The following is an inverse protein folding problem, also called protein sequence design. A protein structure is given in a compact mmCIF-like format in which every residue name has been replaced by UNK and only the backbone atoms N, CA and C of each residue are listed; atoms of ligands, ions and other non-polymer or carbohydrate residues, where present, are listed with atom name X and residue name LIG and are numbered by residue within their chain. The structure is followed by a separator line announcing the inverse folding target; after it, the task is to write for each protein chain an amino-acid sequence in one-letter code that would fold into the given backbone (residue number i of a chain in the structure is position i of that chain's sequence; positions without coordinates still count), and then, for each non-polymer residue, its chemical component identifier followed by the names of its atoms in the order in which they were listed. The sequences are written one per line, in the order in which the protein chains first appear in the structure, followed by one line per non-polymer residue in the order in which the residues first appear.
data_IF_851044004417
#
_entry.id   IF_851044004417
#
_cell.length_a   1.000
_cell.length_b   1.000
_cell.length_c   1.000
_cell.angle_alpha   90.00
_cell.angle_beta   90.00
_cell.angle_gamma   90.00
#
_symmetry.space_group_name_H-M   'P 1'
#
loop_
_entity.id
_entity.type
_entity.pdbx_description
1 polymer ?
#
# COMPACT_ATOMS: atom_id res chain seq x y z
N UNK A 1 5.37 -20.65 18.64
CA UNK A 1 4.31 -19.91 19.40
C UNK A 1 3.66 -19.42 18.59
N UNK A 2 2.54 -19.15 18.72
CA UNK A 2 1.74 -18.08 17.72
C UNK A 2 2.45 -17.02 17.61
N UNK A 3 1.99 -16.64 16.39
CA UNK A 3 2.08 -15.20 16.16
C UNK A 3 1.02 -14.36 16.22
N UNK A 4 0.89 -13.29 17.34
CA UNK A 4 -0.26 -12.33 17.46
C UNK A 4 0.26 -10.88 16.38
N UNK A 5 -2.00 -10.92 15.93
CA UNK A 5 -1.75 -10.11 14.62
C UNK A 5 -2.39 -8.69 15.14
N UNK A 6 -2.21 -7.46 15.51
CA UNK A 6 -3.03 -6.29 15.43
C UNK A 6 -3.29 -6.25 13.78
N UNK A 7 -4.64 -5.50 13.37
CA UNK A 7 -5.55 -5.32 12.12
C UNK A 7 -6.06 -4.05 12.10
N UNK A 8 -5.06 -3.45 11.90
CA UNK A 8 -6.28 -1.78 11.38
C UNK A 8 -7.01 -1.93 10.16
N UNK A 9 -7.92 -1.34 10.22
CA UNK A 9 -8.68 -1.28 8.47
C UNK A 9 -9.39 -2.71 8.33
N UNK A 10 -9.70 -3.05 9.45
CA UNK A 10 -10.43 -4.87 9.41
C UNK A 10 -11.23 -5.15 8.18
N UNK A 11 -12.50 -4.08 8.17
CA UNK A 11 -13.52 -4.21 7.17
C UNK A 11 -13.40 -3.78 5.29
N UNK A 12 -11.83 -3.10 5.44
CA UNK A 12 -11.14 -3.18 4.21
C UNK A 12 -10.98 -3.93 3.72
N UNK A 13 -10.78 -4.48 2.49
CA UNK A 13 -10.47 -5.44 1.54
C UNK A 13 -9.13 -5.70 1.74
N UNK A 14 -8.09 -5.22 2.32
CA UNK A 14 -6.91 -5.81 2.98
C UNK A 14 -7.07 -6.39 4.05
N UNK A 15 -8.34 -6.20 4.98
CA UNK A 15 -8.44 -6.57 6.33
C UNK A 15 -9.24 -7.29 6.02
N UNK A 16 -10.40 -7.82 5.12
CA UNK A 16 -11.01 -9.10 5.05
C UNK A 16 -10.08 -10.14 4.35
N UNK A 17 -8.93 -9.88 3.45
CA UNK A 17 -8.12 -11.11 3.09
C UNK A 17 -6.80 -11.50 4.00
N UNK A 18 -6.79 -10.33 5.38
CA UNK A 18 -6.07 -10.97 6.27
C UNK A 18 -6.41 -11.94 7.18
N UNK A 19 -7.62 -11.61 7.35
CA UNK A 19 -8.62 -12.46 8.44
C UNK A 19 -8.66 -14.30 7.33
N UNK A 20 -8.82 -14.21 5.94
CA UNK A 20 -8.65 -15.00 5.21
C UNK A 20 -7.04 -15.66 5.54
N UNK A 21 -6.31 -15.18 5.45
CA UNK A 21 -4.81 -15.71 5.40
C UNK A 21 -4.21 -16.24 7.26
N UNK A 22 -4.93 -14.93 8.12
CA UNK A 22 -5.16 -16.31 9.30
C UNK A 22 -5.65 -17.40 9.51
N UNK A 23 -6.95 -17.21 8.84
CA UNK A 23 -7.65 -18.27 9.11
C UNK A 23 -7.20 -19.75 8.44
N UNK A 24 -6.35 -19.54 7.09
CA UNK A 24 -5.90 -20.52 6.81
C UNK A 24 -4.47 -21.12 7.19
N UNK A 25 -3.93 -20.41 8.40
CA UNK A 25 -2.73 -20.75 8.86
C UNK A 25 -2.95 -21.30 10.97
N UNK A 26 -4.02 -21.17 11.55
CA UNK A 26 -4.83 -21.14 12.77
C UNK A 26 -4.23 -21.45 13.80
N UNK A 27 -2.83 -21.79 13.59
CA UNK A 27 -2.15 -22.63 14.36
C UNK A 27 -0.67 -21.79 14.72
N UNK A 28 -0.73 -20.73 13.42
CA UNK A 28 0.42 -19.99 13.18
C UNK A 28 -0.02 -18.84 13.68
N UNK A 29 -1.34 -18.01 13.70
CA UNK A 29 -1.70 -16.63 13.85
C UNK A 29 -2.95 -16.71 14.61
N UNK A 30 -2.85 -16.19 15.21
CA UNK A 30 -4.04 -15.04 15.94
C UNK A 30 -4.47 -13.70 16.32
N UNK A 31 -5.27 -13.05 15.99
CA UNK A 31 -5.90 -12.02 15.77
C UNK A 31 -6.39 -11.60 17.51
N UNK A 32 -5.99 -10.64 17.41
CA UNK A 32 -5.86 -10.15 19.34
C UNK A 32 -6.14 -8.53 19.33
N UNK A 33 -6.37 -7.74 17.69
CA UNK A 33 -6.95 -6.24 17.96
C UNK A 33 -7.62 -6.10 16.39
N UNK A 34 -9.01 -5.45 16.29
CA UNK A 34 -9.37 -5.16 15.22
C UNK A 34 -9.37 -3.73 15.06
N UNK A 35 -9.33 -2.69 14.13
CA UNK A 35 -9.63 -1.46 13.73
C UNK A 35 -10.22 -1.13 12.86
N UNK A 36 -11.38 -0.45 12.87
CA UNK A 36 -12.32 -0.07 11.65
C UNK A 36 -12.82 1.60 11.53
N UNK A 37 -13.40 1.66 10.84
CA UNK A 37 -14.17 3.39 11.02
C UNK A 37 -15.11 3.14 12.19
N UNK A 38 -16.74 2.30 11.86
CA UNK A 38 -17.30 2.09 12.59
C UNK A 38 -18.53 1.82 11.16
N UNK A 39 -17.99 2.26 10.55
CA UNK A 39 -19.52 2.23 8.90
C UNK A 39 -20.15 1.41 8.91
N UNK A 40 -19.30 -0.10 8.51
CA UNK A 40 -19.96 -1.83 8.66
C UNK A 40 -19.89 -2.29 9.73
N UNK A 41 -20.40 -1.75 10.69
CA UNK A 41 -20.50 -2.55 12.03
C UNK A 41 -21.08 -4.53 12.25
N UNK A 42 -21.80 -4.48 10.90
CA UNK A 42 -22.19 -6.17 10.76
C UNK A 42 -21.09 -7.21 10.56
N UNK A 43 -20.48 -6.59 9.29
CA UNK A 43 -19.12 -6.87 9.06
C UNK A 43 -17.80 -7.09 10.18
N UNK A 44 -18.06 -6.00 11.29
CA UNK A 44 -17.15 -5.86 12.17
C UNK A 44 -17.76 -7.19 12.98
N UNK A 45 -18.67 -6.93 13.68
CA UNK A 45 -19.51 -8.04 14.49
C UNK A 45 -18.90 -9.18 14.12
N UNK A 46 -19.64 -9.65 13.07
CA UNK A 46 -19.28 -11.26 12.12
C UNK A 46 -17.48 -11.69 12.03
N UNK A 47 -16.27 -10.28 11.95
CA UNK A 47 -15.43 -10.80 12.54
C UNK A 47 -15.08 -10.77 14.10
N UNK A 48 -15.56 -10.05 14.94
CA UNK A 48 -14.90 -10.13 16.49
C UNK A 48 -15.44 -11.70 16.71
N UNK A 49 -17.02 -12.16 16.29
CA UNK A 49 -17.16 -13.28 15.97
C UNK A 49 -16.71 -14.46 16.04
N UNK A 50 -15.67 -14.33 14.85
CA UNK A 50 -14.26 -15.32 14.16
C UNK A 50 -13.27 -14.94 14.84
N UNK A 51 -12.73 -13.84 14.96
CA UNK A 51 -11.57 -14.23 15.55
C UNK A 51 -11.34 -13.47 16.98
N UNK A 52 -12.36 -13.64 17.87
CA UNK A 52 -12.05 -13.05 19.06
C UNK A 52 -11.24 -12.51 19.78
N UNK A 53 -10.93 -11.08 19.06
CA UNK A 53 -10.06 -9.82 19.66
C UNK A 53 -10.38 -9.99 21.42
N UNK A 54 -9.39 -9.07 21.88
CA UNK A 54 -9.03 -8.16 23.09
C UNK A 54 -9.84 -7.24 22.65
N UNK A 55 -9.49 -6.11 21.76
CA UNK A 55 -9.32 -4.62 21.67
C UNK A 55 -9.91 -4.42 20.33
N UNK A 56 -11.17 -3.18 20.04
CA UNK A 56 -11.52 -3.11 18.84
C UNK A 56 -11.23 -1.48 19.05
N UNK A 57 -10.40 -1.14 17.93
CA UNK A 57 -10.40 0.56 17.59
C UNK A 57 -11.84 0.34 16.85
N UNK A 58 -12.50 1.93 17.24
CA UNK A 58 -13.37 2.62 16.02
C UNK A 58 -12.99 3.97 16.20
N UNK A 59 -12.66 4.00 14.74
CA UNK A 59 -11.73 5.23 14.15
C UNK A 59 -13.19 6.83 14.05
N UNK A 60 -14.15 6.88 14.06
CA UNK A 60 -15.04 7.33 13.65
C UNK A 60 -15.69 7.44 14.99
N UNK A 61 -15.81 8.77 15.80
CA UNK A 61 -16.57 8.59 17.11
C UNK A 61 -18.05 8.30 16.70
N UNK A 62 -18.54 8.95 15.36
CA UNK A 62 -19.58 8.82 15.34
C UNK A 62 -20.66 7.50 16.05
N UNK A 63 -19.85 6.65 15.35
CA UNK A 63 -19.93 4.75 15.64
C UNK A 63 -19.71 4.20 16.68
N UNK A 64 -19.06 4.94 17.70
CA UNK A 64 -18.65 4.08 19.27
C UNK A 64 -20.10 3.85 19.67
N UNK A 65 -21.12 4.25 20.09
CA UNK A 65 -21.82 4.22 21.30
C UNK A 65 -22.60 2.67 20.49
N UNK A 66 -22.47 3.14 19.50
CA UNK A 66 -23.50 1.05 18.15
C UNK A 66 -22.40 0.37 18.42
N UNK A 67 -21.41 0.49 18.08
CA UNK A 67 -20.60 -0.97 18.57
C UNK A 67 -20.39 -0.82 19.89
N UNK A 68 -20.25 -0.13 21.25
CA UNK A 68 -20.64 -0.38 21.94
C UNK A 68 -21.72 -1.64 22.06
N UNK A 69 -23.12 -1.34 21.94
CA UNK A 69 -24.27 -1.68 21.98
C UNK A 69 -23.66 -3.40 21.31
N UNK A 70 -23.58 -3.73 19.94
CA UNK A 70 -23.11 -4.65 18.91
C UNK A 70 -22.52 -5.21 19.28
N UNK A 71 -21.25 -5.15 20.49
CA UNK A 71 -19.94 -6.03 20.34
C UNK A 71 -19.73 -5.83 22.11
N UNK A 72 -20.45 -6.79 22.67
CA UNK A 72 -20.38 -6.94 24.23
C UNK A 72 -19.29 -7.78 24.55
N UNK A 73 -18.51 -6.75 25.87
CA UNK A 73 -17.42 -7.38 26.24
C UNK A 73 -15.77 -7.32 25.47
N UNK A 74 -15.90 -6.66 24.62
CA UNK A 74 -14.70 -6.37 23.80
C UNK A 74 -14.17 -4.77 24.70
N UNK A 75 -12.94 -4.56 24.82
CA UNK A 75 -12.57 -2.86 24.63
C UNK A 75 -12.46 -2.39 23.49
N UNK A 76 -13.46 -1.31 23.62
CA UNK A 76 -13.31 -0.39 22.53
C UNK A 76 -12.61 0.70 22.96
N UNK A 77 -11.45 0.95 22.00
CA UNK A 77 -10.80 2.46 21.63
C UNK A 77 -11.27 3.13 20.85
N UNK A 78 -11.12 4.83 20.86
CA UNK A 78 -11.92 5.70 20.17
C UNK A 78 -11.15 6.35 19.56
N UNK A 79 -11.47 6.41 17.77
CA UNK A 79 -10.45 7.63 17.46
C UNK A 79 -9.02 7.28 16.98
N UNK A 80 -8.41 8.48 16.74
CA UNK A 80 -6.94 7.61 15.65
C UNK A 80 -6.05 7.49 16.80
N UNK A 81 -6.27 7.76 18.23
CA UNK A 81 -5.39 7.59 18.86
C UNK A 81 -5.89 6.03 19.53
N UNK A 82 -7.19 5.46 19.31
CA UNK A 82 -7.30 4.39 19.83
C UNK A 82 -6.90 3.79 18.68
N UNK A 83 -6.77 3.71 17.31
CA UNK A 83 -6.55 3.11 16.10
C UNK A 83 -5.04 3.18 15.89
N UNK A 84 -4.46 4.18 16.39
CA UNK A 84 -2.56 3.80 16.69
C UNK A 84 -2.35 3.16 17.63
N UNK A 85 -2.89 2.95 18.90
CA UNK A 85 -2.78 2.40 20.24
C UNK A 85 -2.85 0.86 19.45
N UNK A 86 -3.16 0.39 18.37
CA UNK A 86 -3.24 -1.27 18.09
C UNK A 86 -1.42 -1.07 17.33
N UNK A 87 -0.81 -0.76 17.14
CA UNK A 87 0.81 -0.86 16.56
C UNK A 87 1.05 -1.68 17.51
N UNK A 88 0.89 -1.27 18.63
CA UNK A 88 1.70 -2.06 19.93
C UNK A 88 1.05 -3.58 20.96
N UNK A 89 0.06 -3.57 20.00
CA UNK A 89 -0.83 -4.69 20.73
C UNK A 89 -0.08 -6.09 20.46
N UNK A 90 0.39 -6.43 19.56
CA UNK A 90 0.87 -7.37 19.06
C UNK A 90 2.36 -7.19 18.17
N UNK A 91 2.41 -8.63 18.02
CA UNK A 91 4.02 -9.01 17.22
C UNK A 91 4.06 -8.29 15.91
N UNK A 92 2.85 -8.71 15.46
CA UNK A 92 2.66 -7.72 13.89
C UNK A 92 1.50 -7.00 13.62
N UNK A 93 1.56 -5.91 13.40
CA UNK A 93 0.57 -4.92 12.91
C UNK A 93 0.41 -4.87 11.37
N UNK A 94 -1.17 -5.14 10.91
CA UNK A 94 -1.05 -5.12 9.51
C UNK A 94 -1.81 -3.78 9.68
N UNK A 95 -1.19 -2.70 8.50
CA UNK A 95 -2.04 -1.48 8.60
C UNK A 95 -2.72 -1.20 7.12
N UNK A 96 -4.12 -1.64 6.91
CA UNK A 96 -4.49 -1.21 5.85
C UNK A 96 -5.82 -0.32 5.86
N UNK A 97 -5.34 0.56 6.45
CA UNK A 97 -6.10 2.33 6.71
C UNK A 97 -6.13 2.79 5.12
N UNK A 98 -6.92 3.28 4.42
CA UNK A 98 -6.81 4.00 3.57
C UNK A 98 -6.62 5.43 4.22
N UNK A 99 -5.60 6.16 3.12
CA UNK A 99 -5.09 7.55 3.26
C UNK A 99 -3.90 7.99 4.22
N UNK A 100 -4.10 9.19 4.51
CA UNK A 100 -3.16 9.66 5.61
C UNK A 100 -3.81 9.28 7.05
N UNK A 101 -4.50 8.66 7.61
CA UNK A 101 -5.21 8.25 8.52
C UNK A 101 -4.27 6.76 9.33
N UNK A 102 -3.77 6.05 8.13
CA UNK A 102 -2.85 5.04 8.42
C UNK A 102 -0.99 5.49 9.28
N UNK A 103 -0.97 7.03 8.90
CA UNK A 103 0.43 7.10 9.42
C UNK A 103 0.63 7.02 10.94
N UNK A 104 -0.21 6.96 11.70
CA UNK A 104 -0.33 7.37 12.98
C UNK A 104 -0.05 5.58 13.70
N UNK A 105 -0.76 4.46 12.68
CA UNK A 105 -0.84 3.11 13.05
C UNK A 105 0.72 2.55 12.30
N UNK A 106 1.25 3.41 11.68
CA UNK A 106 2.73 2.65 10.55
C UNK A 106 3.49 3.69 12.00
N UNK A 107 3.88 4.78 12.58
CA UNK A 107 4.54 5.18 13.36
C UNK A 107 4.41 4.55 14.91
N UNK A 108 3.08 4.53 15.13
CA UNK A 108 3.45 3.42 16.55
C UNK A 108 3.68 2.19 16.88
N UNK A 109 3.61 1.15 15.56
CA UNK A 109 3.91 0.04 15.27
C UNK A 109 5.25 0.12 15.42
N UNK A 110 6.18 1.05 14.56
CA UNK A 110 7.30 1.00 14.61
C UNK A 110 8.41 1.37 16.05
N UNK A 111 7.72 2.46 16.51
CA UNK A 111 8.42 3.35 17.90
C UNK A 111 7.87 2.24 18.65
N UNK A 112 7.06 1.19 18.80
CA UNK A 112 6.61 -0.26 19.73
C UNK A 112 8.10 -1.18 19.67
N UNK A 113 8.92 -0.79 18.41
CA UNK A 113 9.22 -2.11 18.14
C UNK A 113 8.99 -3.26 17.68
N UNK A 114 8.22 -3.27 16.82
CA UNK A 114 7.34 -4.35 16.26
C UNK A 114 7.11 -4.41 14.88
N UNK A 115 6.84 -6.01 13.99
CA UNK A 115 6.43 -6.14 12.63
C UNK A 115 5.62 -5.00 12.01
N UNK A 116 5.27 -4.08 11.02
CA UNK A 116 4.48 -3.44 10.52
C UNK A 116 5.00 -4.25 9.21
N UNK A 117 3.56 -4.94 8.97
CA UNK A 117 2.78 -5.46 7.36
C UNK A 117 2.20 -4.21 6.67
N UNK A 118 3.43 -3.36 6.01
CA UNK A 118 2.39 -1.95 5.64
C UNK A 118 1.61 -2.53 4.17
N UNK A 119 0.36 -1.95 4.51
CA UNK A 119 -0.66 -2.03 3.07
C UNK A 119 -1.05 0.13 2.67
N UNK A 120 -0.66 0.58 3.79
CA UNK A 120 -0.99 1.61 3.74
C UNK A 120 0.14 2.39 3.23
N UNK A 121 0.39 2.84 1.79
CA UNK A 121 1.41 4.03 1.13
C UNK A 121 1.48 5.62 1.52
N UNK A 122 0.61 5.84 1.78
CA UNK A 122 0.01 7.04 1.78
C UNK A 122 1.14 7.14 3.29
N UNK A 123 1.25 6.71 4.49
CA UNK A 123 2.08 6.87 5.37
C UNK A 123 3.69 7.06 5.23
N UNK A 124 3.93 6.06 3.52
CA UNK A 124 5.45 6.65 2.95
C UNK A 124 5.83 7.58 1.82
N UNK A 125 4.51 8.13 1.60
CA UNK A 125 4.39 8.97 1.06
C UNK A 125 4.18 10.14 1.56
N UNK A 126 3.01 10.74 1.87
CA UNK A 126 3.42 11.46 3.64
C UNK A 126 3.93 12.02 4.31
N UNK A 127 4.46 10.98 4.96
CA UNK A 127 5.05 10.91 6.11
C UNK A 127 6.31 10.38 5.83
N UNK A 128 7.33 10.08 4.61
CA UNK A 128 8.74 9.30 4.94
C UNK A 128 9.62 9.60 5.62
N UNK A 129 10.20 10.82 5.78
CA UNK A 129 11.35 11.13 6.70
C UNK A 129 10.86 11.11 8.21
N UNK A 130 9.70 11.04 8.61
CA UNK A 130 9.28 10.63 10.01
C UNK A 130 9.21 8.94 10.08
N UNK A 131 8.62 8.50 9.29
CA UNK A 131 9.40 7.18 9.39
C UNK A 131 10.07 6.22 9.20
N UNK A 132 11.77 6.93 8.27
CA UNK A 132 12.51 6.12 8.49
C UNK A 132 13.41 6.58 9.07
N UNK A 133 12.52 7.80 10.40
CA UNK A 133 13.22 7.88 11.67
C UNK A 133 12.72 6.65 12.52
N UNK A 134 11.21 6.45 12.16
CA UNK A 134 10.71 5.40 13.53
C UNK A 134 11.61 3.85 13.16
N UNK A 135 11.80 3.84 11.92
CA UNK A 135 12.50 2.55 11.27
C UNK A 135 13.85 1.97 12.31
N UNK A 136 14.29 2.63 12.69
CA UNK A 136 15.69 2.98 13.34
C UNK A 136 15.49 2.59 14.86
N UNK A 137 13.92 2.29 15.49
CA UNK A 137 13.90 1.43 16.66
C UNK A 137 13.94 0.35 16.81
N UNK A 138 14.75 -0.04 17.73
CA UNK A 138 15.55 -1.52 18.15
C UNK A 138 13.90 -2.73 18.01
N UNK A 139 14.63 -3.49 17.10
CA UNK A 139 13.06 -4.33 17.09
C UNK A 139 12.01 -4.12 15.92
N UNK A 140 12.40 -2.62 15.31
CA UNK A 140 11.22 -2.44 14.24
C UNK A 140 11.62 -2.97 12.87
N UNK A 141 10.62 -3.45 12.19
CA UNK A 141 10.13 -4.26 10.66
C UNK A 141 9.59 -4.09 10.23
N UNK A 142 9.53 -3.19 8.65
CA UNK A 142 8.64 -3.01 8.05
C UNK A 142 8.70 -4.05 6.76
N UNK A 143 7.63 -4.39 7.00
CA UNK A 143 7.36 -5.57 5.41
C UNK A 143 6.36 -5.05 3.93
N UNK A 144 6.39 -4.95 3.68
CA UNK A 144 4.98 -4.25 2.43
C UNK A 144 4.26 -5.39 1.98
N UNK A 145 3.25 -4.92 2.23
CA UNK A 145 1.81 -5.76 1.97
C UNK A 145 1.94 -5.35 0.15
N UNK A 146 1.55 -3.78 0.03
CA UNK A 146 1.05 -3.89 -1.79
C UNK A 146 2.36 -4.99 -2.23
N UNK A 147 1.60 -5.60 -3.63
CA UNK A 147 1.89 -6.50 -4.62
C UNK A 147 3.35 -6.31 -5.11
N UNK A 148 3.82 -4.94 -6.02
CA UNK A 148 4.77 -4.79 -6.42
C UNK A 148 5.77 -4.53 -5.42
N UNK A 149 5.68 -3.99 -4.00
CA UNK A 149 7.06 -3.81 -3.19
C UNK A 149 7.27 -5.40 -2.41
N UNK A 150 5.87 -6.32 -2.29
CA UNK A 150 6.29 -7.43 -1.70
C UNK A 150 7.43 -8.13 -2.64
N UNK A 151 7.17 -7.69 -3.98
CA UNK A 151 7.23 -8.39 -5.00
C UNK A 151 9.00 -8.27 -5.11
N UNK A 152 9.07 -6.84 -5.19
CA UNK A 152 11.07 -6.00 -4.98
C UNK A 152 11.17 -6.76 -3.86
N UNK A 153 10.69 -6.56 -2.45
CA UNK A 153 11.39 -7.41 -1.13
C UNK A 153 12.12 -8.97 -1.73
N UNK A 154 10.87 -9.27 -2.41
CA UNK A 154 11.35 -10.86 -2.69
C UNK A 154 12.21 -11.38 -4.00
N UNK A 155 12.47 -10.52 -4.93
CA UNK A 155 13.67 -10.66 -5.84
C UNK A 155 14.69 -9.99 -5.18
N UNK A 156 14.79 -9.04 -4.08
CA UNK A 156 16.04 -8.65 -3.02
C UNK A 156 16.35 -9.90 -2.02
N UNK A 157 15.94 -10.50 -1.86
CA UNK A 157 16.16 -11.70 -1.32
C UNK A 157 17.26 -12.42 -2.18
N UNK A 158 17.19 -12.40 -3.04
CA UNK A 158 18.51 -12.92 -3.88
C UNK A 158 19.99 -12.44 -3.67
N UNK A 159 20.20 -11.42 -2.95
CA UNK A 159 21.56 -10.29 -3.06
C UNK A 159 21.88 -11.00 -1.64
N UNK A 160 23.07 -11.10 -2.17
CA UNK A 160 24.12 -10.88 -0.64
C UNK A 160 24.10 -9.68 0.54
N UNK A 161 23.44 -9.88 1.18
CA UNK A 161 23.10 -8.98 2.10
C UNK A 161 24.24 -8.27 3.02
N UNK A 162 25.66 -8.80 2.89
CA UNK A 162 26.39 -8.97 3.91
C UNK A 162 27.93 -8.05 2.57
N UNK A 163 27.14 -7.71 1.19
CA UNK A 163 28.20 -7.47 0.31
C UNK A 163 27.30 -5.90 -0.28
N UNK A 164 28.20 -5.23 -1.18
CA UNK A 164 27.22 -4.43 -2.02
C UNK A 164 25.78 -4.53 -3.14
N UNK A 165 25.01 -3.79 -2.72
CA UNK A 165 23.38 -4.76 -3.05
C UNK A 165 23.56 -5.01 -4.87
N UNK A 166 24.17 -4.15 -5.45
CA UNK A 166 24.13 -4.55 -6.56
C UNK A 166 23.46 -4.50 -7.72
N UNK A 167 22.45 -3.68 -7.05
CA UNK A 167 21.18 -3.30 -7.75
C UNK A 167 21.27 -2.40 -8.72
N UNK A 168 20.75 -2.37 -10.60
CA UNK A 168 20.81 -1.39 -11.12
C UNK A 168 19.52 -0.70 -11.52
N UNK A 169 18.36 -1.54 -10.94
CA UNK A 169 17.09 -0.82 -11.53
C UNK A 169 15.89 -1.81 -10.83
N UNK A 170 14.83 -0.72 -9.94
CA UNK A 170 13.95 -1.28 -9.51
C UNK A 170 12.39 -1.46 -10.95
N UNK A 171 11.99 -2.55 -11.51
CA UNK A 171 11.24 -2.34 -12.04
C UNK A 171 9.62 -2.40 -11.51
N UNK A 172 8.73 -1.55 -11.44
CA UNK A 172 7.44 -1.56 -11.12
C UNK A 172 6.61 -2.13 -12.12
N UNK A 173 5.49 -3.12 -12.22
CA UNK A 173 4.39 -3.36 -13.22
C UNK A 173 3.26 -2.49 -13.00
N UNK A 174 2.57 -2.06 -13.88
CA UNK A 174 1.16 -1.77 -13.99
C UNK A 174 0.00 -2.17 -14.72
N UNK A 175 -0.91 -2.76 -13.97
CA UNK A 175 -2.01 -3.20 -14.77
C UNK A 175 -2.44 -2.29 -16.25
N UNK A 176 -2.06 -1.08 -16.17
CA UNK A 176 -2.56 0.06 -17.34
C UNK A 176 -4.25 0.01 -17.06
N UNK A 177 -4.57 -0.03 -16.10
CA UNK A 177 -5.84 0.33 -15.70
C UNK A 177 -7.17 0.26 -16.30
N UNK A 178 -8.25 0.70 -16.49
CA UNK A 178 -9.50 1.00 -17.43
C UNK A 178 -9.02 1.27 -18.65
N UNK A 179 -8.35 2.33 -18.67
CA UNK A 179 -8.17 3.51 -19.64
C UNK A 179 -6.77 2.82 -20.68
N UNK A 180 -6.66 1.92 -20.46
CA UNK A 180 -5.10 1.26 -21.00
C UNK A 180 -4.99 0.99 -22.64
N UNK A 181 -4.43 1.91 -23.15
CA UNK A 181 -4.78 2.24 -25.12
C UNK A 181 -5.56 3.13 -25.07
N UNK A 182 -6.10 4.16 -24.52
CA UNK A 182 -6.94 4.98 -24.58
C UNK A 182 -5.57 6.37 -24.88
N UNK A 183 -6.59 7.25 -25.57
CA UNK A 183 -5.70 8.06 -26.08
C UNK A 183 -6.24 9.76 -24.87
N UNK A 184 -5.63 10.74 -24.71
CA UNK A 184 -5.82 11.90 -24.06
C UNK A 184 -7.02 12.20 -24.19
N UNK A 185 -7.29 12.08 -26.10
CA UNK A 185 -8.66 12.96 -26.24
C UNK A 185 -10.15 12.17 -26.12
N UNK A 186 -9.89 10.63 -26.14
CA UNK A 186 -10.59 9.68 -25.45
C UNK A 186 -11.39 9.84 -24.21
N UNK A 187 -9.89 10.41 -23.44
CA UNK A 187 -10.41 10.51 -22.04
C UNK A 187 -11.32 11.94 -21.39
N UNK A 188 -11.48 12.74 -22.18
CA UNK A 188 -11.95 13.46 -21.79
C UNK A 188 -13.32 13.49 -21.40
N UNK A 189 -14.06 12.67 -21.52
CA UNK A 189 -15.40 12.17 -21.41
C UNK A 189 -15.54 10.82 -20.30
N UNK A 190 -15.08 11.10 -19.98
CA UNK A 190 -14.43 9.61 -18.71
C UNK A 190 -15.51 9.95 -17.49
N UNK A 191 -16.30 9.18 -17.26
CA UNK A 191 -17.62 8.96 -16.38
C UNK A 191 -16.85 8.05 -14.60
N UNK A 192 -17.32 8.35 -13.51
CA UNK A 192 -17.35 7.74 -12.72
C UNK A 192 -16.99 6.54 -12.94
N UNK A 193 -18.41 6.07 -13.17
CA UNK A 193 -18.61 4.60 -13.20
C UNK A 193 -17.21 3.61 -14.58
N UNK A 194 -17.05 4.61 -15.40
CA UNK A 194 -15.85 3.73 -16.85
C UNK A 194 -14.41 3.91 -15.20
N UNK A 195 -13.78 4.62 -14.67
CA UNK A 195 -13.33 4.77 -13.70
C UNK A 195 -12.98 3.73 -12.82
N UNK A 196 -14.26 3.19 -12.28
CA UNK A 196 -14.17 2.23 -11.04
C UNK A 196 -14.39 1.05 -12.32
N UNK A 197 -14.45 1.03 -12.95
CA UNK A 197 -14.55 -0.53 -14.19
C UNK A 197 -12.97 -0.94 -14.26
N UNK A 198 -12.08 -1.56 -13.10
CA UNK A 198 -11.40 -2.18 -13.07
C UNK A 198 -11.32 -3.55 -13.72
N UNK A 199 -10.25 -3.72 -14.61
CA UNK A 199 -10.31 -5.20 -15.38
C UNK A 199 -9.79 -6.49 -14.95
N UNK A 200 -8.98 -6.03 -13.67
CA UNK A 200 -8.12 -7.36 -13.14
C UNK A 200 -8.66 -7.23 -11.44
N UNK A 201 -8.29 -5.96 -10.67
CA UNK A 201 -8.37 -5.88 -9.71
C UNK A 201 -9.76 -5.50 -9.01
N UNK A 202 -10.28 -5.68 -7.99
CA UNK A 202 -11.44 -5.77 -7.41
C UNK A 202 -10.94 -4.81 -5.60
N UNK A 203 -10.97 -3.00 -5.79
CA UNK A 203 -10.38 -2.38 -5.13
C UNK A 203 -11.29 -1.45 -4.50
N UNK A 204 -11.16 -0.58 -3.51
CA UNK A 204 -12.05 0.73 -2.78
C UNK A 204 -11.85 1.76 -3.96
N UNK A 205 -12.75 2.37 -4.11
CA UNK A 205 -12.94 3.60 -4.69
C UNK A 205 -11.69 4.10 -5.30
N UNK A 206 -11.20 4.77 -4.13
CA UNK A 206 -9.96 5.90 -4.45
C UNK A 206 -8.71 5.40 -5.09
N UNK A 207 -8.30 4.12 -4.68
CA UNK A 207 -7.13 3.56 -4.96
C UNK A 207 -7.92 2.68 -6.51
N UNK A 208 -9.21 2.70 -7.08
CA UNK A 208 -9.59 2.34 -8.54
C UNK A 208 -9.52 3.56 -9.48
N UNK A 209 -9.69 4.65 -8.83
CA UNK A 209 -9.25 5.86 -9.86
C UNK A 209 -7.74 5.83 -9.41
N UNK A 210 -7.17 6.00 -8.82
CA UNK A 210 -5.89 6.34 -8.99
C UNK A 210 -4.64 5.08 -9.69
N UNK A 211 -5.61 3.92 -9.71
CA UNK A 211 -5.75 3.10 -10.79
C UNK A 211 -5.46 3.55 -12.40
N UNK A 212 -6.66 4.45 -12.39
CA UNK A 212 -7.00 4.60 -13.67
C UNK A 212 -6.15 5.63 -14.26
N UNK A 213 -5.57 6.36 -13.47
CA UNK A 213 -5.10 7.84 -13.82
C UNK A 213 -3.33 7.45 -13.70
N UNK A 214 -2.93 6.00 -13.54
CA UNK A 214 -2.00 5.65 -12.85
C UNK A 214 -0.74 6.73 -11.95
N UNK A 215 -1.68 7.26 -11.42
CA UNK A 215 -1.44 7.59 -10.09
C UNK A 215 -1.00 6.95 -8.97
N UNK A 216 -1.80 5.38 -8.91
CA UNK A 216 -1.46 4.61 -8.07
C UNK A 216 0.17 4.23 -8.28
N UNK A 217 0.69 3.76 -9.93
CA UNK A 217 1.97 3.49 -9.65
C UNK A 217 3.01 4.92 -9.43
N UNK A 218 2.46 5.56 -9.72
CA UNK A 218 3.21 7.29 -9.00
C UNK A 218 3.41 7.45 -7.84
N UNK A 219 2.27 6.92 -7.11
CA UNK A 219 2.24 6.92 -5.66
C UNK A 219 3.25 5.59 -5.12
N UNK A 220 3.05 4.56 -5.75
CA UNK A 220 4.31 3.43 -5.85
C UNK A 220 5.66 3.94 -6.20
N UNK A 221 5.70 4.70 -7.03
CA UNK A 221 7.59 5.17 -7.46
C UNK A 221 7.97 5.68 -5.82
N UNK A 222 7.31 6.64 -5.50
CA UNK A 222 8.11 6.69 -4.08
C UNK A 222 7.97 6.42 -3.13
N UNK A 223 6.92 5.29 -2.74
CA UNK A 223 7.01 4.04 -1.69
C UNK A 223 8.18 3.26 -2.21
N UNK A 224 8.61 2.57 -3.28
CA UNK A 224 9.59 1.86 -3.83
C UNK A 224 11.07 2.79 -3.24
N UNK A 225 10.81 4.19 -3.49
CA UNK A 225 12.14 5.31 -3.28
C UNK A 225 12.47 4.74 -1.28
N UNK A 226 11.33 4.85 -0.48
CA UNK A 226 11.43 4.85 0.72
C UNK A 226 11.38 3.80 1.01
N UNK A 227 10.82 2.95 0.54
CA UNK A 227 11.24 1.59 0.91
C UNK A 227 12.91 0.67 0.48
N UNK A 228 13.59 1.32 -0.61
CA UNK A 228 14.38 0.07 -0.64
C UNK A 228 15.50 1.60 -1.62
N UNK A 229 15.32 2.38 -1.69
CA UNK A 229 16.30 3.87 -2.68
C UNK A 229 16.85 4.37 -0.99
N UNK A 230 17.71 5.56 -1.36
CA UNK A 230 18.79 5.89 -0.72
C UNK A 230 18.10 6.44 0.89
N UNK A 231 16.66 6.90 1.13
CA UNK A 231 16.33 7.43 2.32
C UNK A 231 15.86 6.32 3.19
N UNK A 232 16.40 4.89 2.69
CA UNK A 232 16.14 3.75 3.07
C UNK A 232 17.23 3.51 4.10
N UNK A 233 18.73 4.59 4.02
CA UNK A 233 19.56 3.59 4.58
C UNK A 233 20.11 2.71 4.94
N UNK A 234 20.37 1.66 5.51
CA UNK A 234 20.97 0.87 5.55
C UNK A 234 20.20 -0.64 5.57
N UNK A 235 18.88 0.02 5.40
CA UNK A 235 18.11 -0.88 4.62
C UNK A 235 17.45 -1.06 3.30
N UNK A 236 18.50 0.28 2.44
CA UNK A 236 18.25 0.74 1.00
C UNK A 236 19.27 -0.50 0.49
N UNK A 237 18.88 -0.36 -1.40
CA UNK A 237 19.60 -0.58 -2.59
C UNK A 237 20.64 0.03 -2.92
N UNK A 238 20.61 1.77 -2.61
CA UNK A 238 21.39 2.66 -3.09
C UNK A 238 21.19 2.94 -4.51
N UNK A 239 20.21 3.23 -4.67
CA UNK A 239 19.43 3.62 -5.80
C UNK A 239 18.34 4.85 -5.87
N UNK A 240 18.42 5.90 -6.63
CA UNK A 240 17.27 6.79 -6.81
C UNK A 240 16.50 6.69 -7.59
N UNK A 241 15.77 7.51 -7.92
CA UNK A 241 14.30 7.91 -8.85
C UNK A 241 14.31 6.93 -10.30
N UNK A 242 15.66 7.61 -10.74
CA UNK A 242 16.28 7.79 -12.03
C UNK A 242 16.82 6.03 -12.18
N UNK A 243 16.95 4.97 -11.77
CA UNK A 243 16.58 3.86 -11.11
C UNK A 243 15.51 3.13 -10.97
N UNK A 244 14.54 3.59 -11.04
CA UNK A 244 13.08 3.18 -10.92
C UNK A 244 11.74 3.21 -11.88
N UNK A 245 12.21 2.26 -12.77
CA UNK A 245 11.19 1.83 -13.81
C UNK A 245 9.86 1.42 -13.87
N UNK A 246 8.97 1.91 -14.77
CA UNK A 246 7.55 1.58 -14.62
C UNK A 246 7.40 1.21 -16.39
N UNK A 247 6.43 -0.34 -16.22
CA UNK A 247 6.26 -1.05 -17.34
C UNK A 247 4.60 -1.16 -17.10
N UNK A 248 3.79 -1.50 -18.14
CA UNK A 248 2.53 -1.80 -18.07
C UNK A 248 2.69 -3.34 -18.50
N UNK A 249 2.41 -4.01 -17.87
CA UNK A 249 2.23 -5.38 -17.46
C UNK A 249 0.04 -5.81 -17.41
N UNK A 250 -0.15 -6.40 -18.77
CA UNK A 250 -2.20 -6.27 -18.34
C UNK A 250 -2.49 -7.05 -17.66
N UNK A 251 -1.83 -8.31 -17.80
CA UNK A 251 -2.35 -9.57 -16.78
C UNK A 251 -1.80 -10.09 -15.76
N UNK A 252 -1.13 -8.95 -15.02
CA UNK A 252 -0.98 -8.71 -13.50
C UNK A 252 -0.46 -10.23 -13.00
N UNK A 253 0.27 -10.75 -13.67
CA UNK A 253 1.19 -11.61 -13.44
C UNK A 253 2.37 -11.53 -12.71
N UNK A 254 3.28 -10.57 -13.22
CA UNK A 254 4.48 -10.26 -13.08
C UNK A 254 4.46 -9.22 -11.90
N UNK A 255 4.54 -9.23 -10.99
CA UNK A 255 4.49 -7.64 -9.82
C UNK A 255 5.37 -6.87 -10.05
N UNK A 256 6.61 -7.41 -10.06
CA UNK A 256 7.99 -6.27 -10.01
C UNK A 256 9.09 -6.84 -10.25
N UNK A 257 10.46 -6.19 -10.79
CA UNK A 257 11.35 -7.05 -11.42
C UNK A 257 12.47 -6.38 -10.37
N UNK A 258 13.26 -7.20 -10.50
CA UNK A 258 14.74 -6.29 -10.22
C UNK A 258 15.69 -6.53 -10.90
N UNK A 259 16.86 -5.81 -11.60
CA UNK A 259 17.42 -5.64 -12.47
C UNK A 259 19.30 -5.27 -11.48
N UNK A 260 19.83 -6.70 -12.08
CA UNK A 260 21.08 -6.04 -11.51
C UNK A 260 22.38 -5.39 -12.36
N UNK A 261 23.66 -5.15 -11.65
CA UNK A 261 24.59 -4.72 -12.08
C UNK A 261 25.30 -5.45 -13.35
N UNK A 262 25.46 -7.25 -13.19
CA UNK A 262 25.42 -7.99 -14.00
C UNK A 262 24.43 -8.41 -15.43
N UNK A 263 23.68 -7.38 -15.55
CA UNK A 263 22.39 -7.57 -16.67
C UNK A 263 21.20 -8.63 -16.29
N UNK A 264 21.49 -9.24 -15.22
CA UNK A 264 20.30 -10.08 -14.76
C UNK A 264 19.34 -9.68 -14.28
N UNK A 265 17.88 -9.86 -14.58
CA UNK A 265 16.83 -9.45 -13.95
C UNK A 265 16.00 -10.68 -13.15
N UNK A 266 15.64 -10.44 -11.90
CA UNK A 266 14.67 -11.55 -11.05
C UNK A 266 13.48 -10.75 -11.56
N UNK A 267 11.98 -11.53 -11.38
CA UNK A 267 10.21 -11.44 -11.44
C UNK A 267 10.24 -12.19 -10.39
N UNK A 268 9.57 -11.37 -9.64
CA UNK A 268 8.28 -12.34 -8.67
C UNK A 268 6.87 -12.06 -9.13
N UNK A 269 6.24 -13.75 -9.85
CA UNK A 269 5.31 -14.17 -10.21
C UNK A 269 4.39 -14.34 -9.37
N UNK A 270 3.13 -13.95 -9.29
CA UNK A 270 2.28 -14.79 -8.51
C UNK A 270 0.62 -14.49 -9.28
N UNK A 271 -0.53 -15.11 -9.01
CA UNK A 271 -1.99 -14.84 -9.27
C UNK A 271 -2.39 -13.15 -8.67
N UNK A 272 -3.03 -12.47 -9.50
CA UNK A 272 -3.61 -11.47 -9.06
C UNK A 272 -4.25 -11.26 -7.50
N UNK A 273 -3.61 -11.70 -6.58
CA UNK A 273 -4.16 -11.99 -5.02
C UNK A 273 -4.03 -11.09 -4.22
N UNK A 274 -4.38 -10.36 -2.95
CA UNK A 274 -3.65 -10.06 -1.77
C UNK A 274 -3.17 -10.83 -0.90
N UNK A 275 -3.74 -12.06 -0.85
CA UNK A 275 -3.58 -13.20 -0.14
C UNK A 275 -2.01 -13.57 0.22
N UNK A 276 -1.48 -13.75 -1.32
CA UNK A 276 -0.12 -13.90 -1.12
C UNK A 276 0.68 -12.62 -0.60
N UNK A 277 1.12 -11.52 -0.59
CA UNK A 277 1.82 -10.56 -0.19
C UNK A 277 1.63 -10.03 1.44
N UNK A 278 0.23 -10.57 2.06
CA UNK A 278 -0.02 -10.44 3.14
C UNK A 278 0.36 -11.92 3.71
N UNK A 279 -0.06 -12.66 3.47
CA UNK A 279 0.36 -14.01 4.01
C UNK A 279 2.74 -14.06 4.14
N UNK A 280 2.85 -12.95 3.26
CA UNK A 280 4.29 -13.09 2.90
C UNK A 280 4.47 -12.27 3.69
N UNK A 281 4.11 -11.29 4.07
CA UNK A 281 4.55 -9.95 5.39
C UNK A 281 3.95 -10.60 6.52
N UNK A 282 3.25 -11.54 6.92
CA UNK A 282 2.82 -12.19 8.16
C UNK A 282 4.13 -13.26 8.56
N UNK A 283 4.23 -14.11 7.43
CA UNK A 283 5.29 -15.25 7.51
C UNK A 283 6.82 -14.78 7.53
N UNK A 284 7.29 -13.64 7.19
CA UNK A 284 8.40 -13.26 7.36
C UNK A 284 9.35 -13.48 8.45
N UNK A 285 10.50 -13.73 8.32
CA UNK A 285 11.33 -13.96 7.16
C UNK A 285 10.92 -15.41 6.20
N UNK A 286 10.32 -16.40 6.39
CA UNK A 286 9.84 -17.39 5.88
C UNK A 286 8.65 -16.91 4.78
N UNK A 287 8.54 -17.79 4.10
CA UNK A 287 6.82 -18.38 3.47
C UNK A 287 5.75 -18.77 3.99
N UNK A 288 4.48 -17.87 4.04
CA UNK A 288 3.31 -18.69 4.52
C UNK A 288 3.33 -20.64 3.57
N UNK A 289 2.44 -21.13 4.69
CA UNK A 289 2.47 -22.64 4.42
C UNK A 289 1.01 -22.90 3.85
N UNK A 290 0.06 -21.78 3.75
CA UNK A 290 -1.05 -21.93 3.21
C UNK A 290 -0.97 -21.68 1.30
N UNK A 291 -1.47 -22.04 0.25
CA UNK A 291 -1.27 -21.80 -1.07
C UNK A 291 -2.25 -21.09 -1.61
N UNK A 292 -1.84 -19.78 -1.85
CA UNK A 292 -3.22 -18.71 -2.27
C UNK A 292 -2.99 -18.33 -3.68
N UNK A 293 -3.50 -19.33 -4.46
CA UNK A 293 -3.41 -19.52 -5.82
C UNK A 293 -2.09 -19.84 -6.68
N UNK A 294 -2.09 -20.62 -7.50
CA UNK A 294 -0.48 -20.85 -7.98
C UNK A 294 -0.89 -20.65 -9.54
N UNK A 295 0.04 -21.00 -10.02
CA UNK A 295 0.22 -20.44 -11.61
C UNK A 295 -0.08 -21.64 -12.69
N UNK A 296 -0.65 -22.07 -13.65
CA UNK A 296 -1.09 -22.60 -14.38
C UNK A 296 -0.04 -22.68 -15.71
N UNK A 297 0.31 -23.07 -15.22
CA UNK A 297 2.02 -22.75 -16.30
C UNK A 297 1.60 -23.51 -18.04
N UNK A 298 0.43 -24.57 -17.85
CA UNK A 298 -0.48 -25.22 -19.34
C UNK A 298 -1.23 -23.73 -20.07
N UNK A 299 -2.07 -22.75 -19.33
CA UNK A 299 -2.70 -21.66 -19.70
C UNK A 299 -1.92 -20.73 -19.90
N UNK A 300 -0.95 -20.15 -19.29
CA UNK A 300 -0.35 -18.89 -19.54
C UNK A 300 0.72 -19.29 -20.60
N UNK A 301 0.47 -18.42 -21.47
CA UNK A 301 1.41 -18.92 -23.02
C UNK A 301 2.42 -17.27 -23.27
N UNK A 302 2.21 -16.37 -22.25
CA UNK A 302 2.83 -15.09 -22.84
C UNK A 302 2.37 -14.14 -21.86
N UNK A 303 3.11 -13.37 -21.36
CA UNK A 303 4.13 -12.05 -20.78
C UNK A 303 3.91 -11.18 -21.42
N UNK A 304 2.82 -9.78 -21.63
CA UNK A 304 2.70 -8.76 -22.68
C UNK A 304 3.73 -7.65 -21.74
N UNK A 305 4.47 -6.51 -21.99
CA UNK A 305 5.07 -5.67 -21.69
C UNK A 305 4.95 -4.00 -22.54
N UNK A 306 4.13 -3.54 -21.99
CA UNK A 306 4.24 -1.83 -22.70
C UNK A 306 4.88 -1.12 -21.83
N UNK A 307 5.39 0.07 -22.78
CA UNK A 307 5.89 1.54 -21.94
C UNK A 307 4.53 2.30 -21.62
N UNK A 308 4.43 2.66 -20.85
CA UNK A 308 3.56 3.61 -20.17
C UNK A 308 3.49 4.80 -20.71
N UNK A 309 1.97 5.28 -21.26
CA UNK A 309 1.60 6.57 -21.97
C UNK A 309 1.99 7.61 -21.16
N UNK A 310 2.96 8.78 -20.87
CA UNK A 310 2.91 9.95 -20.11
C UNK A 310 2.28 10.77 -20.30
N UNK A 311 1.83 11.10 -22.22
CA UNK A 311 1.10 12.14 -22.80
C UNK A 311 -0.18 11.67 -21.99
N UNK A 312 -1.18 10.49 -21.71
CA UNK A 312 -2.60 10.45 -21.81
C UNK A 312 -2.32 10.35 -20.30
N UNK A 313 -1.77 9.50 -19.79
CA UNK A 313 -1.47 9.48 -17.87
C UNK A 313 -0.43 10.39 -17.21
N UNK A 314 -0.26 11.96 -17.43
CA UNK A 314 0.63 12.72 -16.89
C UNK A 314 1.15 12.52 -14.92
N UNK A 315 0.08 12.07 -14.66
CA UNK A 315 0.15 11.92 -13.23
C UNK A 315 1.98 10.84 -12.30
N UNK A 316 1.93 10.07 -13.27
CA UNK A 316 2.62 9.16 -13.40
C UNK A 316 4.48 9.99 -13.04
N UNK A 317 4.30 11.35 -14.18
CA UNK A 317 5.68 12.09 -14.19
C UNK A 317 5.44 13.22 -13.11
N UNK A 318 4.04 13.22 -12.60
CA UNK A 318 3.93 14.49 -11.03
C UNK A 318 4.29 13.56 -10.17
N UNK A 319 4.25 12.38 -10.04
CA UNK A 319 4.78 11.35 -8.78
C UNK A 319 6.35 11.42 -8.83
N UNK A 320 7.13 11.20 -9.83
CA UNK A 320 8.46 10.80 -10.08
C UNK A 320 9.28 12.64 -9.76
N UNK A 321 8.65 13.80 -10.01
CA UNK A 321 8.75 15.26 -10.01
C UNK A 321 8.84 15.50 -8.07
N UNK A 322 7.62 15.08 -7.79
CA UNK A 322 7.55 15.06 -6.52
C UNK A 322 8.52 14.46 -5.54
N UNK A 323 9.00 13.32 -5.99
CA UNK A 323 10.02 12.28 -4.93
C UNK A 323 11.23 12.99 -5.35
N UNK A 324 11.51 13.05 -6.40
CA UNK A 324 12.72 13.99 -6.76
C UNK A 324 12.91 14.98 -5.96
N UNK A 325 11.70 15.99 -5.95
CA UNK A 325 12.38 17.50 -5.31
C UNK A 325 11.93 16.89 -3.31
N UNK A 326 11.32 15.81 -3.47
CA UNK A 326 11.50 15.22 -1.90
C UNK A 326 11.22 16.41 -0.75
N UNK A 327 11.38 15.77 0.40
CA UNK A 327 10.93 16.91 1.59
C UNK A 327 9.50 16.61 1.91
N UNK A 328 8.53 17.85 1.43
CA UNK A 328 7.14 17.50 1.52
C UNK A 328 6.51 17.51 1.01
N UNK A 329 7.07 17.68 -0.64
CA UNK A 329 6.43 17.84 -2.07
C UNK A 329 5.92 16.45 -2.06
N UNK A 330 5.78 15.28 -1.78
CA UNK A 330 5.34 14.15 -1.66
C UNK A 330 4.29 14.11 -0.98
N UNK A 331 4.33 14.65 -0.02
CA UNK A 331 2.78 14.62 0.70
C UNK A 331 2.09 16.17 0.67
N UNK A 332 2.16 17.07 -0.34
CA UNK A 332 1.67 17.60 -1.24
C UNK A 332 0.84 17.29 -2.21
N UNK A 333 1.36 16.48 -2.69
CA UNK A 333 0.90 15.88 -3.94
C UNK A 333 -0.12 14.35 -3.63
N UNK A 334 0.12 13.88 -2.62
CA UNK A 334 -0.86 12.95 -2.24
C UNK A 334 -1.91 13.85 -1.15
N UNK A 335 -2.01 14.83 -0.82
CA UNK A 335 -3.11 15.01 -0.01
C UNK A 335 -3.75 15.70 -1.30
N UNK A 336 -3.56 16.60 -2.35
CA UNK A 336 -3.89 17.04 -3.68
C UNK A 336 -4.75 15.86 -4.35
N UNK A 337 -4.11 14.94 -4.33
CA UNK A 337 -4.51 13.57 -4.79
C UNK A 337 -5.76 12.74 -3.76
N UNK A 338 -5.76 13.05 -2.79
CA UNK A 338 -6.66 12.30 -2.35
C UNK A 338 -8.04 13.67 -2.54
N UNK A 339 -7.72 14.39 -2.31
CA UNK A 339 -9.14 15.86 -2.29
C UNK A 339 -9.40 15.65 -4.10
N UNK A 340 -8.57 15.18 -4.87
CA UNK A 340 -9.07 15.68 -6.35
C UNK A 340 -9.83 14.41 -6.71
N UNK A 341 -9.42 13.48 -6.47
CA UNK A 341 -10.09 12.06 -6.41
C UNK A 341 -11.53 12.21 -5.42
N UNK A 342 -11.95 12.07 -4.46
CA UNK A 342 -12.64 12.58 -3.50
C UNK A 342 -14.01 13.45 -4.29
N UNK A 343 -13.08 14.97 -5.03
CA UNK A 343 -14.06 16.19 -5.54
C UNK A 343 -14.93 15.29 -7.03
N UNK A 344 -13.89 14.27 -7.69
CA UNK A 344 -14.31 13.62 -8.89
C UNK A 344 -15.59 12.54 -8.57
N UNK A 345 -15.02 11.59 -7.63
CA UNK A 345 -16.31 10.53 -7.06
C UNK A 345 -17.75 10.92 -6.61
N UNK A 346 -17.72 12.51 -6.28
CA UNK A 346 -18.52 13.30 -5.93
C UNK A 346 -19.34 14.32 -7.19
N UNK A 347 -18.52 14.10 -8.22
CA UNK A 347 -18.99 15.06 -9.91
C UNK A 347 -18.70 16.25 -9.47
N UNK A 348 -17.97 16.63 -8.48
CA UNK A 348 -17.19 18.01 -8.72
C UNK A 348 -16.73 18.18 -9.73
N UNK A 349 -15.52 17.43 -10.06
CA UNK A 349 -14.89 17.61 -11.28
C UNK A 349 -15.12 16.68 -12.60
N UNK A 350 -13.97 17.21 -13.59
CA UNK A 350 -13.72 15.58 -14.45
C UNK A 350 -12.75 14.96 -14.36
N UNK A 351 -12.76 13.92 -14.61
CA UNK A 351 -11.65 12.95 -14.71
C UNK A 351 -9.97 13.50 -15.28
N UNK A 352 -9.97 14.35 -15.66
CA UNK A 352 -8.97 14.89 -16.84
C UNK A 352 -8.73 15.89 -15.84
N UNK A 353 -9.56 16.91 -15.04
CA UNK A 353 -8.99 18.18 -14.45
C UNK A 353 -8.19 17.59 -12.57
N UNK A 354 -7.81 16.00 -12.40
CA UNK A 354 -7.38 15.75 -11.31
C UNK A 354 -5.75 15.91 -11.63
N UNK A 355 -5.75 15.72 -12.76
CA UNK A 355 -3.92 15.84 -13.23
C UNK A 355 -3.84 17.12 -13.25
N UNK A 356 -4.66 18.18 -13.35
CA UNK A 356 -4.44 20.18 -13.01
C UNK A 356 -4.48 20.58 -12.08
N UNK A 357 -5.39 19.85 -10.69
CA UNK A 357 -5.05 19.99 -9.60
C UNK A 357 -3.97 19.73 -9.05
N UNK A 358 -3.21 18.25 -9.25
CA UNK A 358 -2.25 18.09 -8.33
C UNK A 358 -1.07 18.76 -9.10
N UNK A 359 -0.78 19.13 -10.14
CA UNK A 359 -0.08 20.08 -10.77
C UNK A 359 0.37 21.08 -9.94
N UNK A 360 -1.08 22.06 -10.00
CA UNK A 360 -1.44 23.43 -9.16
C UNK A 360 -0.36 23.74 -8.34
N UNK A 361 -1.39 22.42 -7.43
CA UNK A 361 -0.53 22.03 -5.67
C UNK A 361 0.36 22.05 -5.90
N UNK A 362 1.37 21.22 -6.74
CA UNK A 362 2.66 20.50 -6.51
C UNK A 362 3.52 21.97 -7.06
N UNK A 363 3.47 22.84 -7.78
CA UNK A 363 3.68 23.58 -8.40
C UNK A 363 3.85 25.28 -7.30
N UNK A 364 3.00 25.36 -6.20
CA UNK A 364 2.89 26.17 -5.11
C UNK A 364 3.77 25.39 -3.63
N UNK A 365 3.93 24.05 -3.76
CA UNK A 365 4.64 23.51 -2.48
C UNK A 365 5.73 24.54 -1.75
N UNK A 366 5.67 24.87 -0.73
CA UNK A 366 6.80 25.40 0.28
C UNK A 366 7.75 24.03 0.21
N UNK A 367 9.33 24.23 -0.02
CA UNK A 367 10.24 23.33 0.26
C UNK A 367 10.29 23.24 2.04
N UNK A 368 10.25 22.09 2.14
CA UNK A 368 10.77 21.83 4.05
C UNK A 368 11.01 20.39 3.78
N UNK A 369 11.47 19.93 5.62
CA UNK A 369 11.80 18.43 5.93
C UNK A 369 10.42 18.36 7.02
N UNK A 370 9.42 17.42 7.20
CA UNK A 370 9.03 17.19 8.15
C UNK A 370 9.52 16.66 9.40
N UNK A 371 9.41 17.91 10.46
CA UNK A 371 9.92 16.92 11.63
C UNK A 371 9.40 16.02 12.42
N UNK A 372 8.23 16.26 12.63
CA UNK A 372 7.10 15.32 13.01
C UNK A 372 5.76 15.51 12.31
N UNK A 373 4.54 14.67 12.52
CA UNK A 373 2.86 14.53 11.80
C UNK A 373 2.24 15.56 12.08
N UNK A 374 2.43 16.94 12.73
CA UNK A 374 2.15 18.24 12.68
C UNK A 374 2.62 18.91 11.81
#
# INVERSE_FOLDING_TARGET
MTTTVALAGSTGSIGTQTIEVVEAEPDRYEIVALGATGRNLDLLAEQVEAVRPKVVAIADAAFVEAARDRLPGVEIRVGTEGLASLGGEADVCVNGVVGFAGLEVTLATLLAGRRLALANKESLIAGGPVVQRARRTPGAELVPVDSEHGALHQCLRSRDETGPARVAALVLTASGGPFRGRTKADLASVTVDDALAHPTWSMGPKITVDSSTLMNKGLEVIEANELFGEPAGEHGVGIGFDEIDVVVHPQSVVHSMVTYTDGSTIAQLSMPTMCLPIGYALAWPDRSAAPFGAIDWTSLSRLDFEPPDHDAFPRLGLAYAAGRAGGVAPAWLNAANEEAVDAFLHGGIAWADIAAVCATVLDRHEPGVPADVE
#
